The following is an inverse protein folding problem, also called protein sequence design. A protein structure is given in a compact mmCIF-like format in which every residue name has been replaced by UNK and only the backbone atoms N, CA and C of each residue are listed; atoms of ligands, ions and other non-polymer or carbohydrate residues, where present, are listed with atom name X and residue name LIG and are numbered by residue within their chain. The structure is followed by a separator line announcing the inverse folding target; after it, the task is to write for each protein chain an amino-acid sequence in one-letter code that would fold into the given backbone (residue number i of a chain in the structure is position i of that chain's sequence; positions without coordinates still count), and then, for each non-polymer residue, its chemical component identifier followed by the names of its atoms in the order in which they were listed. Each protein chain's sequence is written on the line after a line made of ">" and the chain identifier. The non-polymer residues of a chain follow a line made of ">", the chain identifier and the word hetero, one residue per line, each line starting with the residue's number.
data_IF_868787595279
#
_entry.id   IF_868787595279
#
_cell.length_a   1.000
_cell.length_b   1.000
_cell.length_c   1.000
_cell.angle_alpha   90.00
_cell.angle_beta   90.00
_cell.angle_gamma   90.00
#
_symmetry.space_group_name_H-M   'P 1'
#
loop_
_entity.id
_entity.type
_entity.pdbx_description
1 polymer ?
#
# COMPACT_ATOMS: atom_id res chain seq x y z
N UNK A 1 22.20 21.14 -25.91
CA UNK A 1 20.76 21.79 -25.63
C UNK A 1 19.89 20.52 -25.92
N UNK A 2 19.69 20.16 -25.15
CA UNK A 2 18.27 18.87 -24.75
C UNK A 2 17.17 19.44 -25.43
N UNK A 3 16.56 18.81 -26.48
CA UNK A 3 15.00 19.73 -27.01
C UNK A 3 14.03 20.05 -25.80
N UNK A 4 13.12 20.94 -25.70
CA UNK A 4 12.52 21.17 -24.42
C UNK A 4 11.64 19.93 -24.27
N UNK A 5 11.14 19.80 -25.59
CA UNK A 5 10.23 18.23 -25.15
C UNK A 5 10.85 17.03 -24.68
N UNK A 6 12.33 16.51 -25.13
CA UNK A 6 12.84 15.57 -24.66
C UNK A 6 13.32 15.78 -23.01
N UNK A 7 13.38 17.25 -22.31
CA UNK A 7 13.36 17.45 -20.82
C UNK A 7 12.10 17.13 -19.96
N UNK A 8 11.12 17.63 -20.60
CA UNK A 8 9.74 17.67 -20.33
C UNK A 8 9.25 15.89 -20.18
N UNK A 9 10.03 15.71 -21.43
CA UNK A 9 9.41 14.17 -21.02
C UNK A 9 10.41 13.11 -20.13
N UNK A 10 11.69 13.27 -20.24
CA UNK A 10 12.66 12.47 -19.23
C UNK A 10 11.81 13.63 -17.64
N UNK A 11 11.67 14.82 -17.52
CA UNK A 11 11.43 15.04 -15.80
C UNK A 11 9.73 14.29 -15.60
N UNK A 12 9.04 14.04 -16.71
CA UNK A 12 7.86 13.44 -16.29
C UNK A 12 7.78 11.68 -15.84
N UNK A 13 8.99 10.82 -16.63
CA UNK A 13 9.74 9.69 -16.43
C UNK A 13 9.87 9.60 -14.71
N UNK A 14 11.27 10.67 -14.67
CA UNK A 14 10.98 10.36 -13.26
C UNK A 14 10.60 10.80 -12.06
N UNK A 15 9.66 11.52 -12.37
CA UNK A 15 8.28 11.79 -11.56
C UNK A 15 7.18 10.37 -11.26
N UNK A 16 6.91 9.42 -12.71
CA UNK A 16 6.56 8.68 -12.53
C UNK A 16 7.22 7.48 -12.17
N UNK A 17 8.64 7.09 -11.86
CA UNK A 17 9.38 6.39 -10.79
C UNK A 17 9.17 6.51 -9.92
N UNK A 18 9.67 7.99 -9.51
CA UNK A 18 9.64 8.32 -8.08
C UNK A 18 8.37 8.02 -7.54
N UNK A 19 7.07 8.22 -8.38
CA UNK A 19 6.09 7.55 -7.67
C UNK A 19 5.77 6.49 -7.45
N UNK A 20 6.52 5.18 -8.32
CA UNK A 20 6.32 3.74 -7.96
C UNK A 20 7.47 3.61 -7.27
N UNK A 21 8.38 4.26 -6.74
CA UNK A 21 9.37 4.00 -5.53
C UNK A 21 8.54 4.10 -4.47
N UNK A 22 8.10 5.08 -4.61
CA UNK A 22 7.06 6.15 -2.92
C UNK A 22 5.77 4.65 -2.43
N UNK A 23 5.07 4.40 -3.65
CA UNK A 23 4.12 3.01 -4.01
C UNK A 23 4.71 1.63 -3.23
N UNK A 24 5.93 1.48 -3.79
CA UNK A 24 6.75 0.32 -3.30
C UNK A 24 7.17 0.51 -1.58
N UNK A 25 7.55 1.24 -1.31
CA UNK A 25 7.76 1.41 0.13
C UNK A 25 6.70 1.74 0.78
N UNK A 26 5.94 2.47 0.85
CA UNK A 26 4.49 2.39 1.64
C UNK A 26 3.65 1.31 1.80
N UNK A 27 3.80 0.17 0.42
CA UNK A 27 3.30 -0.79 0.56
C UNK A 27 3.94 -2.40 1.33
N UNK A 28 4.79 -2.03 1.30
CA UNK A 28 6.40 -2.38 2.04
C UNK A 28 5.92 -2.16 3.53
N UNK A 29 5.79 -1.15 3.91
CA UNK A 29 5.88 -0.66 5.26
C UNK A 29 4.41 -1.14 5.95
N UNK A 30 3.28 -1.59 5.28
CA UNK A 30 2.01 -1.59 5.91
C UNK A 30 2.58 -2.86 6.93
N UNK A 31 2.40 -2.79 8.41
CA UNK A 31 2.26 -4.01 9.44
C UNK A 31 0.85 -3.32 10.07
N UNK A 32 0.11 -4.72 10.15
CA UNK A 32 -1.37 -4.17 10.72
C UNK A 32 -1.03 -5.15 11.97
N UNK A 33 -1.84 -4.74 13.04
CA UNK A 33 -2.02 -6.27 14.36
C UNK A 33 -3.43 -5.37 14.56
N UNK A 34 -4.13 -6.65 14.89
CA UNK A 34 -5.21 -6.68 15.67
C UNK A 34 -5.63 -7.45 16.67
N UNK A 35 -5.87 -7.45 17.37
CA UNK A 35 -6.58 -8.12 18.81
C UNK A 35 -7.75 -8.33 19.03
N UNK A 36 -7.83 -9.37 19.69
CA UNK A 36 -9.48 -10.07 20.00
C UNK A 36 -9.70 -9.55 20.86
N UNK A 37 -11.60 -9.08 21.42
CA UNK A 37 -12.23 -8.49 22.72
C UNK A 37 -11.66 -8.48 23.70
N UNK A 38 -11.19 -10.04 24.08
CA UNK A 38 -10.83 -10.31 25.64
C UNK A 38 -8.99 -10.11 25.59
N UNK A 39 -8.37 -9.61 24.43
CA UNK A 39 -7.07 -9.27 24.94
C UNK A 39 -5.97 -10.80 24.99
N UNK A 40 -6.29 -11.92 24.49
CA UNK A 40 -6.34 -13.05 24.59
C UNK A 40 -5.29 -13.14 23.37
N UNK A 41 -5.64 -13.15 22.35
CA UNK A 41 -4.73 -13.50 21.09
C UNK A 41 -4.44 -12.01 20.43
N UNK A 42 -3.08 -11.69 19.80
CA UNK A 42 -2.77 -10.66 18.88
C UNK A 42 -1.86 -11.30 17.73
N UNK A 43 -2.79 -10.94 16.44
CA UNK A 43 -1.91 -10.98 15.38
C UNK A 43 -1.71 -10.01 14.84
N UNK A 44 -0.03 -10.41 14.17
CA UNK A 44 0.36 -8.99 12.97
C UNK A 44 0.82 -9.64 11.81
N UNK A 45 0.43 -8.69 10.75
CA UNK A 45 -0.14 -9.31 9.22
C UNK A 45 1.04 -8.23 8.76
N UNK A 46 1.72 -8.58 7.76
CA UNK A 46 2.46 -7.54 6.25
C UNK A 46 1.44 -7.13 5.87
N UNK A 47 1.40 -6.14 4.72
CA UNK A 47 1.32 -5.96 3.38
C UNK A 47 0.71 -6.48 2.72
N UNK A 48 0.86 -8.11 2.68
CA UNK A 48 0.84 -9.25 1.61
C UNK A 48 -0.28 -9.99 2.52
N UNK A 49 -0.83 -9.50 3.46
CA UNK A 49 -1.54 -10.91 4.46
C UNK A 49 -0.70 -11.59 5.17
N UNK A 50 0.51 -11.98 5.01
CA UNK A 50 1.32 -12.96 5.92
C UNK A 50 1.80 -12.32 7.26
N UNK A 51 1.01 -13.77 8.01
CA UNK A 51 1.47 -13.44 9.23
C UNK A 51 3.24 -13.56 10.10
N UNK A 52 3.18 -11.92 10.61
CA UNK A 52 4.38 -11.95 11.19
C UNK A 52 4.49 -11.80 12.34
N UNK A 53 3.44 -12.42 13.24
CA UNK A 53 3.69 -11.92 14.79
C UNK A 53 2.44 -12.46 15.25
N UNK A 54 2.60 -13.53 16.31
CA UNK A 54 1.86 -13.63 16.96
C UNK A 54 1.78 -13.61 18.24
N UNK A 55 1.08 -13.40 19.03
CA UNK A 55 1.20 -13.41 20.94
C UNK A 55 -0.19 -13.71 21.53
N UNK A 56 0.20 -14.53 22.90
CA UNK A 56 -1.08 -15.21 23.05
C UNK A 56 -1.08 -14.75 24.52
N UNK A 57 -1.69 -14.78 25.21
CA UNK A 57 -1.85 -13.80 26.67
C UNK A 57 -2.22 -15.65 27.40
N UNK A 58 -2.22 -14.87 28.85
CA UNK A 58 -2.13 -15.84 29.49
C UNK A 58 -3.15 -16.84 29.87
N UNK A 59 -4.72 -16.43 29.11
CA UNK A 59 -5.88 -16.49 29.49
C UNK A 59 -6.01 -17.24 27.73
N UNK A 60 -5.54 -17.54 27.13
CA UNK A 60 -5.67 -17.49 25.64
C UNK A 60 -6.14 -19.29 25.30
N UNK A 61 -5.43 -20.18 26.44
CA UNK A 61 -5.66 -21.30 26.26
C UNK A 61 -7.59 -21.75 26.82
N UNK A 62 -7.87 -20.50 27.96
CA UNK A 62 -8.88 -20.73 28.93
C UNK A 62 -9.72 -22.17 28.35
N UNK A 63 -10.51 -21.83 27.08
CA UNK A 63 -11.57 -22.41 26.78
C UNK A 63 -11.02 -23.50 25.51
N UNK A 64 -10.19 -24.01 26.24
CA UNK A 64 -9.65 -25.06 25.45
C UNK A 64 -8.39 -24.61 23.98
N UNK A 65 -8.25 -26.05 22.84
CA UNK A 65 -7.42 -25.81 21.72
C UNK A 65 -8.25 -24.93 20.62
N UNK A 66 -9.42 -25.98 20.59
CA UNK A 66 -10.31 -25.60 19.55
C UNK A 66 -10.40 -23.97 19.51
N UNK A 67 -10.85 -23.66 20.23
CA UNK A 67 -11.45 -22.26 20.71
C UNK A 67 -10.42 -21.27 20.48
N UNK A 68 -9.16 -21.24 20.79
CA UNK A 68 -7.92 -20.46 20.51
C UNK A 68 -7.63 -21.14 19.02
N UNK A 69 -7.80 -21.97 18.32
CA UNK A 69 -7.20 -21.78 17.02
C UNK A 69 -8.17 -20.93 16.16
N UNK A 70 -9.27 -21.52 16.68
CA UNK A 70 -10.97 -20.30 15.79
C UNK A 70 -10.41 -18.45 16.23
N UNK A 71 -10.12 -18.35 17.23
CA UNK A 71 -9.37 -16.95 17.42
C UNK A 71 -8.37 -16.35 16.82
N UNK A 72 -7.44 -17.29 16.68
CA UNK A 72 -5.98 -16.94 16.22
C UNK A 72 -6.55 -16.67 14.67
N UNK A 73 -7.36 -17.53 13.98
CA UNK A 73 -7.79 -17.59 12.45
C UNK A 73 -8.65 -16.25 12.64
N UNK A 74 -9.81 -15.95 12.84
CA UNK A 74 -10.27 -14.51 13.10
C UNK A 74 -9.93 -13.71 13.53
N UNK A 75 -8.92 -13.50 14.38
CA UNK A 75 -8.15 -11.92 14.91
C UNK A 75 -7.31 -11.78 13.22
N UNK A 76 -6.45 -13.19 13.15
CA UNK A 76 -5.63 -12.97 11.68
C UNK A 76 -6.30 -12.40 10.36
N UNK A 77 -7.90 -13.15 10.31
CA UNK A 77 -9.04 -12.52 9.08
C UNK A 77 -8.91 -10.85 9.64
N UNK A 78 -9.26 -10.67 11.18
CA UNK A 78 -9.31 -9.19 10.92
C UNK A 78 -8.03 -8.06 10.88
N UNK A 79 -7.13 -9.00 10.83
CA UNK A 79 -5.46 -8.44 10.48
C UNK A 79 -5.59 -8.22 8.83
N UNK A 80 -5.57 -9.11 8.51
CA UNK A 80 -5.62 -9.25 6.78
C UNK A 80 -6.51 -8.07 6.06
N UNK A 81 -7.91 -8.85 6.82
CA UNK A 81 -8.83 -7.53 6.05
C UNK A 81 -8.58 -5.94 6.13
N UNK A 82 -7.69 -5.24 7.14
CA UNK A 82 -6.91 -3.89 7.55
C UNK A 82 -5.84 -3.94 6.23
N UNK A 83 -4.94 -4.85 6.49
CA UNK A 83 -4.49 -4.73 5.55
C UNK A 83 -4.88 -4.89 4.13
N UNK A 84 -5.57 -5.60 3.36
CA UNK A 84 -6.00 -4.96 1.99
C UNK A 84 -6.93 -4.02 2.16
N UNK A 85 -7.75 -3.71 2.91
CA UNK A 85 -8.42 -1.92 2.82
C UNK A 85 -7.22 -0.98 3.04
N UNK A 86 -5.96 -1.07 3.36
CA UNK A 86 -4.99 0.28 3.55
C UNK A 86 -4.53 -0.09 2.05
N UNK A 87 -3.75 -1.11 1.90
CA UNK A 87 -3.31 -1.92 0.52
C UNK A 87 -4.57 -0.69 -0.76
N UNK A 88 -5.47 -0.89 -0.81
CA UNK A 88 -6.34 -1.13 -1.87
C UNK A 88 -6.32 0.89 -1.82
N UNK A 89 -6.24 1.54 -0.55
CA UNK A 89 -6.36 3.29 -0.51
C UNK A 89 -4.64 2.97 -1.20
N UNK A 90 -3.97 2.89 -0.81
CA UNK A 90 -2.78 3.39 -1.35
C UNK A 90 -2.32 2.78 -3.04
N UNK A 91 -2.90 2.12 -4.03
CA UNK A 91 -3.44 1.67 -4.99
C UNK A 91 -4.16 2.79 -5.95
N UNK A 92 -5.48 3.21 -4.97
CA UNK A 92 -6.46 4.19 -5.51
C UNK A 92 -5.59 5.62 -5.63
N UNK A 93 -4.93 6.07 -4.22
CA UNK A 93 -4.43 7.35 -4.29
C UNK A 93 -2.75 7.07 -5.38
N UNK A 94 -2.25 6.14 -5.61
CA UNK A 94 -1.20 6.00 -6.37
C UNK A 94 -1.83 6.59 -8.18
N UNK A 95 -2.77 5.93 -8.28
CA UNK A 95 -3.72 5.80 -10.02
C UNK A 95 -4.21 6.96 -10.24
N UNK A 96 -4.86 7.80 -9.10
CA UNK A 96 -5.30 9.04 -9.31
C UNK A 96 -3.97 9.96 -9.37
N UNK A 97 -2.83 10.02 -8.95
CA UNK A 97 -1.35 10.86 -8.93
C UNK A 97 -0.86 10.52 -10.46
N UNK A 98 -0.46 8.90 -10.98
CA UNK A 98 -0.23 8.81 -11.69
C UNK A 98 -1.01 9.19 -13.53
N UNK A 99 -2.17 9.49 -13.16
CA UNK A 99 -3.58 10.03 -14.07
C UNK A 99 -2.83 11.26 -14.27
N UNK A 100 -3.12 12.39 -13.34
CA UNK A 100 -2.52 13.46 -13.26
C UNK A 100 -1.11 14.04 -14.09
N UNK A 101 -0.33 13.06 -14.10
CA UNK A 101 1.45 13.11 -14.31
C UNK A 101 0.66 12.88 -15.68
N UNK A 102 -0.08 11.89 -16.30
CA UNK A 102 0.11 11.38 -17.88
C UNK A 102 -0.27 12.69 -18.55
N UNK A 103 -1.10 12.88 -17.81
CA UNK A 103 -2.58 14.44 -18.57
C UNK A 103 -1.56 15.63 -18.24
N UNK A 104 -0.77 15.50 -17.92
CA UNK A 104 0.46 16.77 -17.89
C UNK A 104 0.68 17.22 -18.83
N UNK A 105 0.76 18.52 -19.35
CA UNK A 105 1.03 19.32 -20.33
C UNK A 105 2.58 19.13 -20.70
N UNK A 106 3.74 18.87 -21.98
CA UNK A 106 4.43 18.69 -22.26
C UNK A 106 5.04 19.59 -22.87
N UNK A 107 6.27 20.38 -22.43
CA UNK A 107 6.79 21.65 -23.11
C UNK A 107 8.01 21.58 -24.20
N UNK A 108 7.44 22.41 -25.05
CA UNK A 108 8.14 21.91 -26.42
C UNK A 108 9.90 22.96 -26.33
N UNK A 109 10.75 23.05 -26.81
CA UNK A 109 12.09 24.24 -26.89
C UNK A 109 11.26 25.44 -27.68
N UNK A 110 10.12 25.40 -27.70
CA UNK A 110 9.86 27.04 -28.37
C UNK A 110 8.94 27.78 -27.15
N UNK A 111 8.90 26.81 -26.36
CA UNK A 111 7.48 27.40 -25.21
C UNK A 111 6.48 27.21 -25.38
N UNK A 112 6.33 26.51 -26.65
CA UNK A 112 4.59 25.78 -26.44
C UNK A 112 4.48 24.69 -25.99
N UNK A 113 3.05 23.90 -25.45
CA UNK A 113 2.92 22.84 -24.76
C UNK A 113 2.27 22.10 -25.69
N UNK A 114 2.33 21.34 -25.68
CA UNK A 114 1.93 19.97 -26.11
C UNK A 114 1.14 18.85 -25.08
N UNK A 115 -0.66 19.27 -25.61
CA UNK A 115 -1.23 18.22 -24.60
C UNK A 115 -1.14 17.01 -25.11
N UNK A 116 -0.56 15.72 -23.91
CA UNK A 116 -0.76 14.22 -24.36
C UNK A 116 -2.41 13.98 -25.18
N UNK A 117 -2.70 13.66 -26.09
CA UNK A 117 -3.97 12.80 -26.23
C UNK A 117 -4.61 11.99 -25.67
N UNK A 118 -5.98 12.07 -25.34
CA UNK A 118 -6.71 10.93 -24.70
C UNK A 118 -6.30 9.82 -25.20
#
# INVERSE_FOLDING_TARGET
>A
MTDGLAASLLARIDEQRDLIQALHDECQSITVRATNRDRSVSVEVDGMAAMTGLWLGETAYRNGADDLARQIVDTAQAAAKIAADRQRYLLERFAERLSVLERAPLKRSDGSTHQPSE
#
